data_IF_858023406676
#
_entry.id   IF_858023406676
#
_cell.length_a   1.000
_cell.length_b   1.000
_cell.length_c   1.000
_cell.angle_alpha   90.00
_cell.angle_beta   90.00
_cell.angle_gamma   90.00
#
_symmetry.space_group_name_H-M   'P 1'
#
loop_
_entity.id
_entity.type
_entity.pdbx_description
1 polymer ?
#
# COMPACT_ATOMS: atom_id res chain seq x y z
N UNK A 1 45.39 -45.44 -58.07
CA UNK A 1 44.50 -44.64 -58.59
C UNK A 1 42.82 -45.00 -57.99
N UNK A 2 42.84 -45.73 -57.77
CA UNK A 2 42.03 -46.88 -57.19
C UNK A 2 41.17 -46.28 -54.94
N UNK A 3 42.65 -46.17 -54.87
CA UNK A 3 43.01 -45.10 -53.54
C UNK A 3 42.89 -44.08 -53.62
N UNK A 4 42.53 -43.76 -54.28
CA UNK A 4 42.66 -41.71 -54.46
C UNK A 4 41.50 -41.26 -54.86
N UNK A 5 40.39 -42.62 -55.13
CA UNK A 5 38.93 -42.20 -55.15
C UNK A 5 38.32 -42.70 -54.43
N UNK A 6 38.73 -43.98 -52.92
CA UNK A 6 38.47 -44.07 -52.25
C UNK A 6 38.69 -43.04 -51.05
N UNK A 7 39.78 -41.80 -50.83
CA UNK A 7 40.32 -41.23 -50.30
C UNK A 7 39.60 -39.80 -50.46
N UNK A 8 39.29 -39.50 -51.80
CA UNK A 8 38.40 -38.23 -52.08
C UNK A 8 36.58 -38.88 -51.54
N UNK A 9 36.54 -39.63 -51.49
CA UNK A 9 35.04 -39.91 -51.24
C UNK A 9 34.67 -39.95 -49.63
N UNK A 10 36.00 -40.74 -48.84
CA UNK A 10 35.80 -40.53 -47.69
C UNK A 10 35.84 -39.29 -47.54
N UNK A 11 36.38 -38.41 -47.69
CA UNK A 11 36.94 -36.99 -47.11
C UNK A 11 35.46 -36.06 -47.57
N UNK A 12 34.75 -36.42 -48.81
CA UNK A 12 33.79 -35.82 -48.84
C UNK A 12 32.76 -36.13 -47.96
N UNK A 13 32.26 -37.01 -47.51
CA UNK A 13 31.47 -37.69 -47.16
C UNK A 13 31.87 -37.75 -45.12
N UNK A 14 32.75 -37.24 -44.75
CA UNK A 14 33.32 -36.72 -43.78
C UNK A 14 33.38 -35.62 -43.34
N UNK A 15 33.64 -34.85 -44.41
CA UNK A 15 33.62 -32.75 -44.22
C UNK A 15 31.90 -32.40 -44.71
N UNK A 16 31.50 -33.63 -44.93
CA UNK A 16 30.20 -33.43 -45.10
C UNK A 16 29.17 -33.56 -43.98
N UNK A 17 29.60 -34.81 -43.43
CA UNK A 17 28.82 -34.81 -41.76
C UNK A 17 29.47 -34.01 -40.88
N UNK A 18 30.28 -33.16 -40.66
CA UNK A 18 31.13 -32.59 -40.22
C UNK A 18 30.30 -31.15 -40.12
N UNK A 19 29.92 -30.61 -41.35
CA UNK A 19 29.48 -29.51 -41.99
C UNK A 19 28.07 -29.56 -41.22
N UNK A 20 27.35 -31.05 -41.26
CA UNK A 20 25.67 -30.98 -41.06
C UNK A 20 25.89 -30.72 -39.66
N UNK A 21 27.11 -31.25 -38.96
CA UNK A 21 27.15 -31.64 -37.41
C UNK A 21 27.27 -29.66 -37.23
N UNK A 22 28.12 -28.98 -37.41
CA UNK A 22 27.99 -27.71 -36.82
C UNK A 22 27.31 -26.76 -37.07
N UNK A 23 26.70 -26.89 -38.37
CA UNK A 23 25.38 -26.68 -38.82
C UNK A 23 24.14 -26.44 -37.53
N UNK A 24 23.86 -28.08 -37.14
CA UNK A 24 22.90 -28.40 -36.63
C UNK A 24 23.45 -27.25 -34.94
N UNK A 25 25.31 -27.73 -34.61
CA UNK A 25 25.26 -26.92 -33.25
C UNK A 25 25.44 -25.52 -33.55
N UNK A 26 25.40 -24.78 -33.94
CA UNK A 26 25.13 -23.70 -34.32
C UNK A 26 24.18 -22.75 -34.29
N UNK A 27 22.99 -23.76 -34.73
CA UNK A 27 21.33 -23.61 -34.63
C UNK A 27 21.10 -23.69 -33.70
N UNK A 28 21.38 -24.77 -32.41
CA UNK A 28 21.16 -25.41 -31.30
C UNK A 28 21.79 -23.72 -30.31
N UNK A 29 23.48 -23.52 -30.80
CA UNK A 29 23.81 -22.71 -30.00
C UNK A 29 22.85 -21.51 -29.82
N UNK A 30 22.46 -20.72 -30.75
CA UNK A 30 21.66 -19.67 -31.20
C UNK A 30 20.37 -19.98 -30.94
N UNK A 31 19.86 -20.89 -30.88
CA UNK A 31 18.47 -20.97 -30.03
C UNK A 31 18.78 -20.94 -28.51
N UNK A 32 19.56 -21.58 -27.88
CA UNK A 32 19.67 -21.34 -26.73
C UNK A 32 19.80 -20.10 -26.15
N UNK A 33 20.57 -19.17 -27.25
CA UNK A 33 21.18 -17.55 -26.87
C UNK A 33 19.71 -17.15 -26.54
N UNK A 34 18.92 -17.19 -27.87
CA UNK A 34 17.68 -16.48 -27.66
C UNK A 34 16.69 -17.09 -27.01
N UNK A 35 16.80 -18.29 -26.58
CA UNK A 35 16.21 -18.56 -25.12
C UNK A 35 16.18 -17.79 -23.69
N UNK A 36 18.02 -17.46 -23.77
CA UNK A 36 18.33 -17.12 -22.49
C UNK A 36 17.95 -15.41 -22.43
N UNK A 37 18.13 -15.11 -23.84
CA UNK A 37 17.62 -13.41 -23.96
C UNK A 37 16.24 -13.29 -23.53
N UNK A 38 14.95 -13.83 -24.12
CA UNK A 38 14.08 -13.70 -23.47
C UNK A 38 13.55 -14.23 -22.39
N UNK A 39 14.03 -15.14 -21.45
CA UNK A 39 14.11 -15.61 -20.32
C UNK A 39 14.52 -14.24 -19.41
N UNK A 40 15.66 -13.79 -19.30
CA UNK A 40 16.43 -12.72 -18.88
C UNK A 40 14.81 -11.53 -18.94
N UNK A 41 14.94 -11.42 -19.55
CA UNK A 41 14.15 -9.83 -20.08
C UNK A 41 12.42 -10.17 -19.53
N UNK A 42 12.09 -11.42 -19.45
CA UNK A 42 10.76 -11.87 -18.67
C UNK A 42 10.82 -11.65 -17.52
N UNK A 43 12.23 -12.23 -16.51
CA UNK A 43 12.36 -11.86 -15.60
C UNK A 43 12.69 -10.64 -15.23
N UNK A 44 13.07 -9.40 -15.48
CA UNK A 44 13.77 -8.32 -15.57
C UNK A 44 12.25 -7.46 -15.09
N UNK A 45 11.21 -7.96 -16.24
CA UNK A 45 9.94 -7.32 -16.52
C UNK A 45 9.16 -7.48 -15.00
N UNK A 46 9.19 -9.08 -14.94
CA UNK A 46 8.31 -9.58 -13.57
C UNK A 46 8.43 -8.95 -12.64
N UNK A 47 10.04 -9.49 -12.37
CA UNK A 47 10.21 -9.35 -10.91
C UNK A 47 10.75 -7.80 -10.59
N UNK A 48 10.91 -6.98 -11.23
CA UNK A 48 10.92 -5.55 -10.80
C UNK A 48 9.34 -4.90 -10.83
N UNK A 49 8.85 -5.37 -11.88
CA UNK A 49 7.40 -4.55 -11.60
C UNK A 49 6.94 -5.25 -10.21
N UNK A 50 6.93 -6.59 -10.27
CA UNK A 50 6.16 -7.44 -9.12
C UNK A 50 6.75 -7.13 -8.03
N UNK A 51 8.03 -6.63 -7.47
CA UNK A 51 8.28 -6.46 -6.29
C UNK A 51 7.74 -4.91 -5.58
N UNK A 52 7.33 -3.94 -6.68
CA UNK A 52 6.77 -2.89 -6.23
C UNK A 52 5.06 -2.57 -6.44
N UNK A 53 4.33 -3.54 -7.54
CA UNK A 53 3.34 -3.83 -7.10
C UNK A 53 2.81 -4.52 -6.21
N UNK A 54 3.30 -5.28 -5.32
CA UNK A 54 3.16 -6.07 -3.72
C UNK A 54 3.17 -4.78 -2.66
N UNK A 55 3.95 -3.74 -2.87
CA UNK A 55 3.75 -2.80 -1.98
C UNK A 55 2.56 -1.80 -2.31
N UNK A 56 2.10 -2.11 -2.86
CA UNK A 56 0.63 -0.82 -3.31
C UNK A 56 -0.29 -0.96 -1.91
N UNK A 57 -0.62 0.17 -1.46
CA UNK A 57 -0.77 0.79 -0.24
C UNK A 57 -0.19 0.57 1.05
N UNK A 58 0.86 0.36 1.00
CA UNK A 58 1.54 0.50 2.28
C UNK A 58 2.10 1.60 2.65
N UNK A 59 1.83 2.16 3.84
CA UNK A 59 2.26 3.88 4.19
C UNK A 59 1.64 4.57 3.60
N UNK A 60 0.75 4.28 2.85
CA UNK A 60 -0.66 5.20 2.12
C UNK A 60 -1.28 5.95 3.23
N UNK A 61 -0.90 7.58 3.54
CA UNK A 61 -1.80 8.53 4.10
C UNK A 61 -3.54 8.11 4.31
N UNK A 62 -4.41 8.37 5.10
CA UNK A 62 -6.00 8.15 5.06
C UNK A 62 -6.53 8.56 3.77
N UNK A 63 -6.19 9.64 3.67
CA UNK A 63 -6.92 10.45 2.29
C UNK A 63 -6.22 10.50 1.75
N UNK A 64 -5.42 9.73 0.93
CA UNK A 64 -4.45 9.11 -0.26
C UNK A 64 -4.98 7.88 -0.81
N UNK A 65 -5.32 7.95 -1.95
CA UNK A 65 -5.81 6.99 -2.62
C UNK A 65 -4.65 5.41 -3.13
N UNK A 66 -4.72 4.00 -2.49
CA UNK A 66 -4.26 3.38 -2.50
C UNK A 66 -3.52 2.69 -3.96
N UNK A 67 -4.82 2.79 -5.19
CA UNK A 67 -5.11 2.48 -6.13
C UNK A 67 -5.90 3.90 -6.73
N UNK A 68 -4.28 4.51 -8.02
CA UNK A 68 -4.77 5.73 -8.08
C UNK A 68 -5.20 5.23 -9.51
N UNK A 69 -4.86 4.68 -10.62
CA UNK A 69 -5.66 4.71 -11.65
C UNK A 69 -5.13 3.45 -12.36
N UNK A 70 -6.35 2.40 -12.74
CA UNK A 70 -6.01 1.40 -13.20
C UNK A 70 -6.63 0.82 -14.62
N UNK A 71 -6.03 1.06 -15.65
CA UNK A 71 -6.49 0.50 -17.17
C UNK A 71 -5.66 -0.64 -18.02
N UNK A 72 -6.31 -0.83 -19.41
CA UNK A 72 -5.57 -1.91 -19.50
C UNK A 72 -3.95 -2.01 -20.12
N UNK A 73 -3.78 -0.55 -19.99
CA UNK A 73 -2.22 -0.22 -20.86
C UNK A 73 -1.02 0.52 -19.21
N UNK A 74 -2.16 0.63 -18.24
CA UNK A 74 -1.73 1.80 -17.29
C UNK A 74 -2.21 1.02 -16.29
N UNK A 75 -1.07 1.11 -15.15
CA UNK A 75 -1.44 1.31 -13.88
C UNK A 75 -0.49 1.84 -12.60
N UNK A 76 -1.11 2.34 -12.00
CA UNK A 76 -0.82 3.52 -10.90
C UNK A 76 -1.18 3.82 -9.43
N UNK A 77 -0.09 3.84 -8.36
CA UNK A 77 -0.57 3.39 -7.10
C UNK A 77 0.21 3.86 -6.63
N UNK A 78 -0.11 4.26 -5.10
CA UNK A 78 0.55 4.48 -4.23
C UNK A 78 1.24 3.80 -3.12
N UNK A 79 2.55 3.61 -2.62
CA UNK A 79 3.15 2.88 -2.14
C UNK A 79 4.49 4.18 -1.58
N UNK A 80 4.86 3.51 -0.21
CA UNK A 80 5.46 3.82 0.61
C UNK A 80 7.25 3.02 0.75
N UNK A 81 7.61 2.72 -0.40
CA UNK A 81 8.55 1.99 -1.49
C UNK A 81 10.00 2.11 -0.52
N UNK A 82 10.37 3.78 -0.61
CA UNK A 82 12.36 3.83 -0.34
C UNK A 82 11.94 5.14 0.55
N UNK A 83 12.20 4.87 1.73
CA UNK A 83 13.14 6.07 2.71
C UNK A 83 14.03 6.09 2.45
N UNK A 84 14.09 7.44 2.63
CA UNK A 84 15.84 8.31 2.89
C UNK A 84 16.27 8.91 4.69
N UNK A 85 15.06 8.98 5.10
CA UNK A 85 15.56 9.23 6.78
C UNK A 85 15.87 8.15 7.54
N UNK A 86 16.99 8.58 8.18
CA UNK A 86 16.84 7.74 9.51
C UNK A 86 16.17 7.76 10.78
N UNK A 87 16.07 9.01 10.74
CA UNK A 87 15.98 9.57 12.21
C UNK A 87 14.59 9.27 12.51
N UNK A 88 13.14 9.33 11.26
CA UNK A 88 12.34 9.38 11.44
C UNK A 88 12.00 8.02 10.59
N UNK A 89 11.90 7.03 10.58
CA UNK A 89 11.81 6.06 9.55
C UNK A 89 10.22 6.02 9.57
N UNK A 90 9.89 5.86 8.03
CA UNK A 90 8.23 5.94 7.87
C UNK A 90 8.28 4.75 7.33
N UNK A 91 7.62 3.61 7.80
CA UNK A 91 7.40 2.53 7.57
C UNK A 91 7.75 1.73 5.75
N UNK A 92 8.20 2.48 5.33
CA UNK A 92 9.21 2.22 3.93
C UNK A 92 9.71 0.63 4.01
N UNK A 93 9.29 -0.11 2.68
CA UNK A 93 9.90 -1.82 2.43
C UNK A 93 11.48 -1.43 2.29
N UNK A 94 11.68 -0.39 2.02
CA UNK A 94 13.77 -0.71 1.85
C UNK A 94 14.22 0.99 1.99
N UNK A 95 15.06 1.05 2.47
CA UNK A 95 16.28 2.18 3.07
C UNK A 95 17.13 2.33 2.13
N UNK A 96 17.18 3.79 1.40
CA UNK A 96 18.21 4.08 0.30
C UNK A 96 18.29 5.76 0.96
N UNK A 97 19.91 5.50 0.95
CA UNK A 97 19.96 6.82 1.49
C UNK A 97 20.56 7.85 0.48
N UNK A 98 20.86 7.43 -1.34
CA UNK A 98 20.68 7.84 -1.95
C UNK A 98 19.58 8.51 -3.27
N UNK A 99 18.30 8.11 -2.92
CA UNK A 99 17.52 8.14 -3.25
C UNK A 99 16.92 9.49 -3.13
N UNK A 100 16.60 9.74 -4.64
CA UNK A 100 16.40 11.44 -4.57
C UNK A 100 14.57 11.89 -3.40
N UNK A 101 14.56 12.98 -2.96
CA UNK A 101 13.79 13.44 -2.01
C UNK A 101 12.59 13.10 -2.79
N UNK A 102 12.93 14.07 -3.76
CA UNK A 102 11.05 13.98 -4.80
C UNK A 102 10.54 12.80 -5.31
N UNK A 103 11.49 11.26 -4.96
CA UNK A 103 10.90 9.92 -5.25
C UNK A 103 10.67 8.83 -4.11
N UNK A 104 10.81 9.67 -2.75
CA UNK A 104 10.71 8.96 -1.75
C UNK A 104 9.79 10.01 -0.80
N UNK A 105 8.91 10.60 -1.38
CA UNK A 105 7.67 11.64 -0.48
C UNK A 105 6.25 11.45 -1.81
N UNK A 106 5.48 11.82 -0.99
CA UNK A 106 4.27 12.45 -1.87
C UNK A 106 4.59 13.01 -2.87
N UNK A 107 3.71 13.04 -4.03
CA UNK A 107 3.64 13.81 -5.25
C UNK A 107 2.92 15.00 -4.71
N UNK A 108 3.44 16.42 -4.84
CA UNK A 108 2.91 17.41 -4.51
C UNK A 108 2.03 18.42 -5.69
N UNK A 109 1.11 18.45 -5.39
CA UNK A 109 -0.31 19.06 -6.49
C UNK A 109 0.96 20.14 -7.17
N UNK A 110 0.91 21.13 -6.91
CA UNK A 110 1.92 21.80 -7.61
C UNK A 110 2.45 21.20 -8.72
N UNK A 111 3.04 19.88 -8.18
CA UNK A 111 3.88 19.62 -9.74
C UNK A 111 2.97 17.88 -10.41
N UNK A 112 1.66 18.15 -10.54
CA UNK A 112 0.96 17.42 -10.82
C UNK A 112 0.97 17.67 -12.15
N UNK A 113 0.53 16.42 -12.94
CA UNK A 113 1.03 16.26 -13.98
C UNK A 113 -0.32 15.17 -14.81
N UNK A 114 -0.64 14.48 -15.78
CA UNK A 114 -1.21 13.89 -16.45
C UNK A 114 -0.46 12.27 -16.60
N UNK A 115 -1.49 11.52 -15.95
CA UNK A 115 -0.82 9.55 -15.69
C UNK A 115 -0.25 9.29 -17.87
N UNK A 116 0.27 8.82 -17.64
CA UNK A 116 0.90 8.71 -19.21
C UNK A 116 -0.03 7.84 -19.67
N UNK A 117 -0.20 7.58 -21.06
CA UNK A 117 -1.26 6.57 -21.82
C UNK A 117 -3.00 6.76 -20.74
N UNK A 118 -3.59 7.76 -20.35
CA UNK A 118 -4.82 7.67 -19.22
C UNK A 118 -5.83 7.70 -20.13
N UNK A 119 -6.66 7.31 -20.55
CA UNK A 119 -8.14 7.73 -21.40
C UNK A 119 -9.61 7.35 -20.55
N UNK A 120 -10.12 8.58 -19.86
CA UNK A 120 -9.99 9.94 -20.21
C UNK A 120 -8.58 10.40 -19.42
N UNK A 121 -7.95 11.49 -19.97
CA UNK A 121 -6.73 11.70 -18.99
C UNK A 121 -7.15 12.38 -17.64
N UNK A 122 -5.88 11.51 -16.95
CA UNK A 122 -6.55 11.93 -15.65
C UNK A 122 -5.28 12.66 -15.09
N UNK A 123 -5.29 13.55 -14.70
CA UNK A 123 -4.41 14.58 -13.75
C UNK A 123 -3.96 14.21 -12.14
N UNK A 124 -2.96 13.60 -11.96
CA UNK A 124 -2.36 13.43 -10.58
C UNK A 124 -1.58 13.68 -10.01
N UNK A 125 -1.55 14.49 -8.79
CA UNK A 125 -2.50 14.45 -7.74
C UNK A 125 -3.15 16.13 -7.44
N UNK A 126 -4.38 15.66 -6.74
CA UNK A 126 -5.61 16.71 -6.90
C UNK A 126 -5.42 17.25 -5.97
N UNK A 127 -4.90 17.06 -4.60
CA UNK A 127 -4.82 17.58 -3.83
C UNK A 127 -2.98 16.90 -2.54
N UNK A 128 -2.34 17.84 -2.28
CA UNK A 128 -0.89 17.17 -1.22
C UNK A 128 -1.25 16.28 0.06
N UNK A 129 -1.03 15.28 -0.32
CA UNK A 129 -1.53 14.41 0.78
C UNK A 129 -0.71 14.41 2.02
N UNK A 130 -0.73 14.81 3.61
CA UNK A 130 -0.17 14.64 4.20
C UNK A 130 -0.87 14.09 5.76
N UNK A 131 -0.07 13.91 6.49
CA UNK A 131 -0.34 12.94 7.35
C UNK A 131 -0.93 13.81 8.69
N UNK A 132 -1.53 13.20 9.87
CA UNK A 132 -2.60 14.17 10.85
C UNK A 132 -1.57 15.17 11.43
N UNK A 133 -0.28 14.50 11.33
CA UNK A 133 0.74 15.84 11.83
C UNK A 133 0.89 16.60 11.09
N UNK A 134 0.42 16.66 9.62
CA UNK A 134 0.74 17.91 8.65
C UNK A 134 2.01 17.77 7.87
N UNK A 135 2.90 16.66 8.28
CA UNK A 135 3.68 16.17 7.51
C UNK A 135 3.35 15.58 6.04
N UNK A 136 4.06 15.88 5.03
CA UNK A 136 3.72 15.62 3.37
C UNK A 136 3.72 13.70 3.78
N UNK A 137 2.87 13.21 3.04
CA UNK A 137 2.77 11.61 3.32
C UNK A 137 4.13 11.54 2.63
N UNK A 138 4.77 10.00 3.31
CA UNK A 138 5.42 9.28 2.79
C UNK A 138 5.23 8.32 1.61
N UNK A 139 4.33 8.18 1.44
CA UNK A 139 3.91 7.04 -0.01
C UNK A 139 4.18 8.31 -1.14
N UNK A 140 5.23 7.64 -2.26
CA UNK A 140 5.24 7.85 -3.23
C UNK A 140 4.23 7.32 -4.39
N UNK A 141 4.00 7.96 -5.66
CA UNK A 141 3.03 7.50 -6.51
C UNK A 141 3.91 6.59 -8.17
N UNK A 142 3.72 5.18 -7.73
CA UNK A 142 4.07 4.60 -8.82
C UNK A 142 3.42 3.96 -10.00
N UNK A 143 3.79 4.28 -11.38
CA UNK A 143 3.08 4.11 -12.37
C UNK A 143 4.01 3.50 -13.54
N UNK A 144 3.06 2.31 -13.81
CA UNK A 144 3.66 1.52 -14.86
C UNK A 144 2.51 1.71 -16.09
N UNK A 145 3.51 1.89 -17.25
CA UNK A 145 2.38 1.56 -18.36
C UNK A 145 3.54 1.33 -19.36
N UNK A 146 2.58 0.39 -20.79
CA UNK A 146 3.10 0.27 -22.18
C UNK A 146 2.94 1.14 -22.67
N UNK A 147 3.77 1.51 -23.71
CA UNK A 147 3.63 2.13 -24.71
C UNK A 147 4.29 1.46 -25.90
N UNK A 148 3.80 1.77 -27.11
CA UNK A 148 4.66 1.55 -28.48
C UNK A 148 6.04 1.62 -28.60
N UNK A 149 6.84 0.54 -28.48
CA UNK A 149 8.16 0.73 -28.78
C UNK A 149 8.75 1.53 -30.34
N UNK A 150 8.82 2.76 -30.63
CA UNK A 150 9.83 3.39 -31.69
C UNK A 150 10.81 3.50 -32.11
N UNK A 151 11.99 2.80 -31.20
CA UNK A 151 13.09 2.34 -31.41
C UNK A 151 13.38 1.11 -31.85
N UNK A 152 12.04 0.53 -32.20
CA UNK A 152 12.59 -1.02 -32.70
C UNK A 152 11.53 -0.63 -34.18
N UNK A 153 12.24 -1.12 -35.37
CA UNK A 153 11.38 -1.45 -36.28
C UNK A 153 10.42 -2.13 -36.64
N UNK A 154 9.70 -2.65 -35.21
CA UNK A 154 8.51 -3.54 -35.25
C UNK A 154 7.36 -2.63 -34.57
N UNK A 155 6.40 -2.26 -35.40
CA UNK A 155 5.53 -1.52 -35.43
C UNK A 155 4.23 -2.19 -34.50
N UNK A 156 4.11 -3.46 -34.15
CA UNK A 156 3.50 -3.49 -32.69
C UNK A 156 4.46 -4.80 -31.11
N UNK A 157 5.75 -3.76 -31.26
CA UNK A 157 6.18 -3.88 -29.90
C UNK A 157 6.07 -2.55 -29.24
N UNK A 158 6.31 -3.23 -27.70
CA UNK A 158 6.04 -2.48 -26.69
C UNK A 158 6.81 -2.30 -25.58
N UNK A 159 6.91 -1.27 -25.15
CA UNK A 159 8.00 -1.13 -23.70
C UNK A 159 7.20 -0.58 -22.64
N UNK A 160 7.68 -1.78 -22.03
CA UNK A 160 7.24 -1.58 -20.18
C UNK A 160 7.74 0.13 -19.64
N UNK A 161 7.48 1.04 -18.90
CA UNK A 161 7.92 1.57 -18.26
C UNK A 161 7.32 1.96 -17.21
N UNK A 162 8.30 2.63 -16.42
CA UNK A 162 7.80 2.61 -15.01
C UNK A 162 8.35 4.36 -14.67
N UNK A 163 7.64 4.97 -14.12
CA UNK A 163 7.95 6.08 -13.55
C UNK A 163 7.48 6.59 -11.74
N UNK A 164 8.59 6.82 -10.56
CA UNK A 164 7.94 7.47 -9.75
C UNK A 164 7.86 8.78 -9.64
N UNK A 165 6.33 9.32 -9.18
CA UNK A 165 5.92 10.48 -9.09
C UNK A 165 6.12 11.45 -10.44
N UNK A 166 6.45 12.58 -10.31
CA UNK A 166 6.71 13.28 -11.87
C UNK A 166 8.49 13.18 -12.33
N UNK A 167 9.12 12.08 -11.76
CA UNK A 167 10.25 11.81 -11.99
C UNK A 167 10.45 11.28 -13.56
N UNK A 168 11.57 11.06 -14.12
CA UNK A 168 12.14 10.52 -14.83
C UNK A 168 11.42 8.98 -15.67
N UNK A 169 11.05 8.71 -16.49
CA UNK A 169 10.59 7.32 -16.98
C UNK A 169 11.49 6.56 -17.49
N UNK A 170 11.63 5.83 -16.31
CA UNK A 170 12.71 4.56 -16.57
C UNK A 170 11.65 3.49 -17.64
N UNK A 171 13.27 2.69 -18.11
CA UNK A 171 12.63 1.52 -19.50
C UNK A 171 12.88 0.15 -18.57
N UNK A 172 11.55 -0.42 -18.13
CA UNK A 172 11.99 -1.73 -17.30
C UNK A 172 11.93 -2.78 -18.72
N UNK A 173 11.91 -2.99 -19.62
CA UNK A 173 11.99 -4.09 -20.43
C UNK A 173 11.08 -3.56 -21.38
N UNK A 174 11.47 -4.39 -23.20
CA UNK A 174 11.65 -3.83 -24.25
C UNK A 174 11.19 -5.04 -24.96
N UNK A 175 10.81 -5.26 -26.42
CA UNK A 175 10.37 -6.37 -26.90
C UNK A 175 9.19 -7.33 -26.42
N UNK A 176 8.31 -6.36 -26.05
CA UNK A 176 7.30 -6.75 -25.48
C UNK A 176 5.68 -6.34 -26.54
N UNK A 177 5.05 -8.01 -26.55
CA UNK A 177 3.84 -8.02 -27.65
C UNK A 177 3.01 -8.41 -26.96
N UNK A 178 1.56 -7.70 -27.68
CA UNK A 178 0.07 -7.94 -27.01
C UNK A 178 0.08 -9.32 -27.25
N UNK A 179 -0.36 -9.82 -25.63
CA UNK A 179 -0.87 -11.25 -25.55
C UNK A 179 -1.71 -11.97 -26.82
N UNK A 180 -1.77 -13.33 -26.97
CA UNK A 180 -2.45 -13.72 -28.58
C UNK A 180 -3.80 -13.56 -28.38
N UNK A 181 -4.00 -13.59 -27.17
CA UNK A 181 -5.65 -14.05 -26.76
C UNK A 181 -6.36 -13.25 -26.62
N UNK A 182 -5.65 -11.63 -27.31
CA UNK A 182 -6.20 -10.55 -26.94
C UNK A 182 -6.92 -9.92 -25.33
N UNK A 183 -5.97 -10.84 -24.75
CA UNK A 183 -5.95 -10.23 -23.30
C UNK A 183 -4.99 -8.76 -23.25
N UNK A 184 -5.71 -8.15 -21.90
CA UNK A 184 -4.83 -6.62 -21.65
C UNK A 184 -3.90 -6.82 -20.94
N UNK A 185 -2.71 -6.05 -21.20
CA UNK A 185 -1.84 -6.12 -20.61
C UNK A 185 -1.69 -6.11 -18.54
N UNK A 186 -2.86 -5.23 -17.83
CA UNK A 186 -3.19 -5.48 -16.76
C UNK A 186 -4.71 -5.51 -17.18
N UNK A 187 -4.27 -6.38 -16.06
CA UNK A 187 -6.35 -7.51 -15.56
C UNK A 187 -6.48 -7.01 -14.22
N UNK A 188 -7.14 -6.96 -13.71
CA UNK A 188 -7.68 -6.39 -12.67
C UNK A 188 -8.26 -7.58 -12.00
N UNK A 189 -7.93 -8.30 -10.61
CA UNK A 189 -9.00 -9.01 -9.86
C UNK A 189 -9.35 -8.47 -8.84
N UNK A 190 -10.43 -8.22 -8.65
CA UNK A 190 -11.76 -8.04 -7.41
C UNK A 190 -12.19 -8.52 -6.99
N UNK A 191 -12.09 -8.57 -5.39
CA UNK A 191 -12.90 -8.97 -4.30
C UNK A 191 -14.61 -9.08 -4.35
N UNK A 192 -15.21 -10.05 -4.66
CA UNK A 192 -16.52 -10.51 -4.47
C UNK A 192 -17.20 -10.96 -3.37
N UNK A 193 -17.82 -10.81 -2.16
CA UNK A 193 -18.18 -11.60 -1.63
C UNK A 193 -19.78 -11.96 -2.30
N UNK A 194 -19.57 -13.47 -2.21
CA UNK A 194 -21.12 -14.06 -2.78
C UNK A 194 -21.59 -14.87 -1.25
N UNK A 195 -22.82 -15.35 -1.17
CA UNK A 195 -23.30 -16.22 -0.09
C UNK A 195 -22.74 -17.62 0.18
N UNK A 196 -21.99 -17.40 -0.99
CA UNK A 196 -21.25 -18.96 -1.19
C UNK A 196 -20.00 -18.73 -0.48
N UNK A 197 -19.16 -18.15 -0.28
CA UNK A 197 -18.02 -16.88 0.07
C UNK A 197 -16.94 -16.61 -0.52
N UNK A 198 -16.23 -15.95 -0.32
CA UNK A 198 -15.42 -15.00 -1.24
C UNK A 198 -14.58 -15.34 -2.56
N UNK A 199 -15.01 -14.68 -3.22
CA UNK A 199 -14.34 -14.88 -4.69
C UNK A 199 -13.54 -14.25 -5.21
N UNK A 200 -12.57 -14.03 -6.08
CA UNK A 200 -12.38 -13.23 -7.07
C UNK A 200 -12.46 -13.08 -8.35
N UNK A 201 -13.03 -11.95 -9.01
CA UNK A 201 -13.85 -11.71 -10.11
C UNK A 201 -12.62 -11.00 -11.22
N UNK A 202 -12.47 -11.05 -12.14
CA UNK A 202 -12.45 -9.89 -13.07
C UNK A 202 -12.66 -9.14 -13.45
N UNK A 203 -12.21 -7.30 -13.22
CA UNK A 203 -12.95 -6.63 -13.83
C UNK A 203 -12.89 -6.51 -15.30
N UNK A 204 -14.27 -6.39 -16.12
CA UNK A 204 -14.63 -6.27 -17.39
C UNK A 204 -13.91 -5.27 -17.57
N UNK A 205 -14.09 -4.99 -19.14
CA UNK A 205 -13.65 -3.77 -20.06
C UNK A 205 -14.42 -2.52 -19.89
N UNK A 206 -15.60 -2.92 -19.31
CA UNK A 206 -16.72 -1.54 -19.25
C UNK A 206 -16.28 -1.16 -17.73
N UNK A 207 -15.90 -1.55 -17.03
CA UNK A 207 -15.71 -1.03 -15.79
C UNK A 207 -14.31 0.08 -15.27
N UNK A 208 -13.38 -0.49 -16.52
CA UNK A 208 -12.29 0.48 -16.74
C UNK A 208 -12.35 1.80 -17.63
N UNK A 209 -11.60 2.53 -16.63
CA UNK A 209 -10.31 3.05 -16.40
C UNK A 209 -11.17 2.87 -14.62
N UNK A 210 -10.78 2.18 -13.56
CA UNK A 210 -10.42 1.98 -12.05
C UNK A 210 -9.65 3.56 -11.55
N UNK A 211 -10.70 4.36 -11.01
CA UNK A 211 -10.53 5.62 -10.63
C UNK A 211 -10.46 5.80 -8.93
N UNK A 212 -10.08 6.15 -8.33
CA UNK A 212 -10.41 6.06 -7.05
C UNK A 212 -10.13 7.80 -6.92
N UNK A 213 -11.82 7.95 -5.87
CA UNK A 213 -12.31 8.99 -5.88
C UNK A 213 -12.46 9.66 -4.67
N UNK A 214 -12.84 10.35 -4.01
CA UNK A 214 -13.68 10.80 -2.97
C UNK A 214 -14.84 10.93 -2.56
N UNK A 215 -14.97 10.31 -1.63
CA UNK A 215 -16.56 10.12 -1.51
C UNK A 215 -17.00 11.98 -1.22
N UNK A 216 -18.11 12.06 -1.65
CA UNK A 216 -19.01 13.21 -1.38
C UNK A 216 -20.35 13.36 -0.99
N UNK A 217 -20.54 14.37 -0.46
CA UNK A 217 -22.08 14.66 0.42
C UNK A 217 -23.16 14.38 -0.34
N UNK A 218 -24.23 13.50 -0.23
CA UNK A 218 -24.97 13.34 -1.42
C UNK A 218 -24.91 12.35 -2.57
N UNK A 219 -24.24 11.40 -2.68
CA UNK A 219 -23.98 10.78 -3.57
C UNK A 219 -24.95 9.35 -3.38
N UNK A 220 -24.75 9.06 -4.49
CA UNK A 220 -25.71 7.63 -4.78
C UNK A 220 -25.09 6.47 -4.18
N UNK A 221 -25.51 5.45 -3.90
CA UNK A 221 -25.15 4.43 -3.23
C UNK A 221 -24.22 3.73 -4.59
N UNK A 222 -24.92 3.57 -5.65
CA UNK A 222 -24.45 3.17 -6.99
C UNK A 222 -22.90 4.27 -7.06
N UNK A 223 -23.43 5.59 -7.28
CA UNK A 223 -22.33 6.65 -7.45
C UNK A 223 -20.82 6.27 -6.60
N UNK A 224 -21.16 6.22 -4.92
CA UNK A 224 -20.34 5.71 -3.87
C UNK A 224 -19.53 4.54 -4.48
N UNK A 225 -19.96 3.02 -4.61
CA UNK A 225 -19.70 1.85 -4.75
C UNK A 225 -18.67 1.66 -5.96
N UNK A 226 -18.67 2.82 -7.10
CA UNK A 226 -17.93 3.04 -8.30
C UNK A 226 -16.88 3.92 -7.64
N UNK A 227 -16.92 5.13 -7.23
CA UNK A 227 -15.90 5.73 -6.56
C UNK A 227 -14.91 5.05 -5.53
N UNK A 228 -15.29 4.17 -4.80
CA UNK A 228 -14.50 2.95 -3.92
C UNK A 228 -13.94 1.68 -4.41
N UNK A 229 -14.38 1.70 -6.08
CA UNK A 229 -13.96 0.20 -6.47
C UNK A 229 -13.10 -0.17 -6.28
N UNK A 230 -11.98 0.91 -6.65
CA UNK A 230 -10.37 0.95 -6.76
C UNK A 230 -10.01 0.13 -5.50
N UNK A 231 -10.62 0.13 -4.51
CA UNK A 231 -10.19 -0.39 -3.10
C UNK A 231 -10.66 -1.66 -2.86
N UNK A 232 -11.35 -2.85 -3.98
CA UNK A 232 -11.41 -4.07 -3.69
C UNK A 232 -10.21 -4.90 -4.88
N UNK A 233 -9.70 -4.01 -5.19
CA UNK A 233 -8.49 -5.30 -5.92
C UNK A 233 -7.87 -5.99 -4.99
N UNK A 234 -7.73 -6.72 -5.61
CA UNK A 234 -6.73 -8.11 -4.70
C UNK A 234 -5.18 -8.70 -5.12
N UNK A 235 -5.33 -8.47 -6.64
CA UNK A 235 -4.56 -9.12 -7.36
C UNK A 235 -4.26 -8.31 -8.99
N UNK A 236 -3.45 -8.14 -9.03
CA UNK A 236 -2.76 -7.76 -10.72
C UNK A 236 -2.23 -8.79 -11.69
N UNK A 237 -2.95 -8.82 -12.78
CA UNK A 237 -2.75 -9.61 -13.73
C UNK A 237 -1.93 -9.06 -14.85
N UNK A 238 -0.66 -9.66 -14.79
CA UNK A 238 0.15 -8.95 -16.20
C UNK A 238 0.32 -10.20 -17.41
N UNK A 239 -0.42 -9.52 -18.37
CA UNK A 239 -0.15 -10.57 -19.71
C UNK A 239 0.84 -9.43 -20.90
N UNK A 240 1.65 -10.43 -21.36
CA UNK A 240 2.36 -9.86 -22.39
C UNK A 240 3.23 -11.30 -23.10
N UNK A 241 3.68 -10.58 -24.38
CA UNK A 241 4.29 -11.45 -24.81
C UNK A 241 5.83 -10.99 -25.16
N UNK A 242 7.12 -12.15 -24.53
CA UNK A 242 8.22 -11.80 -25.05
C UNK A 242 9.08 -12.15 -26.28
N UNK A 243 9.37 -11.03 -27.13
CA UNK A 243 9.80 -11.31 -28.30
C UNK A 243 11.37 -10.94 -28.52
N UNK A 244 12.09 -11.85 -29.30
CA UNK A 244 13.41 -11.58 -29.88
C UNK A 244 14.01 -10.54 -30.81
N UNK A 245 13.05 -9.50 -30.75
CA UNK A 245 12.66 -9.05 -31.35
C UNK A 245 12.40 -8.99 -33.36
N UNK A 246 12.96 -10.00 -33.68
CA UNK A 246 12.82 -10.71 -35.17
C UNK A 246 11.46 -11.21 -35.54
N UNK A 247 11.33 -11.07 -36.50
CA UNK A 247 9.73 -11.32 -37.79
C UNK A 247 10.15 -12.61 -38.35
N UNK A 248 9.02 -13.05 -38.56
CA UNK A 248 8.93 -14.03 -39.74
C UNK A 248 9.75 -15.62 -39.12
N UNK A 249 9.98 -16.25 -39.58
CA UNK A 249 10.65 -17.69 -39.17
C UNK A 249 11.77 -17.71 -38.03
N UNK A 250 12.24 -16.87 -38.02
CA UNK A 250 13.28 -16.71 -37.01
C UNK A 250 12.71 -16.05 -35.52
N UNK A 251 11.31 -15.49 -36.15
CA UNK A 251 11.03 -15.44 -34.80
C UNK A 251 10.48 -16.08 -33.28
N UNK A 252 10.78 -15.82 -32.28
CA UNK A 252 10.63 -16.27 -31.35
C UNK A 252 9.89 -15.54 -30.20
N UNK A 253 9.03 -16.25 -29.75
CA UNK A 253 8.30 -15.50 -28.47
C UNK A 253 7.70 -16.38 -27.27
N UNK A 254 7.50 -16.14 -26.43
CA UNK A 254 7.23 -16.66 -25.20
C UNK A 254 5.89 -15.90 -24.28
N UNK A 255 5.02 -16.24 -24.35
CA UNK A 255 4.02 -16.05 -23.56
C UNK A 255 3.92 -15.99 -21.85
N UNK A 256 3.59 -14.99 -21.75
CA UNK A 256 3.70 -14.89 -19.83
C UNK A 256 2.17 -14.24 -19.70
N UNK A 257 2.10 -15.05 -18.51
CA UNK A 257 0.96 -14.33 -17.44
C UNK A 257 1.43 -14.61 -15.69
N UNK A 258 1.51 -13.58 -15.48
CA UNK A 258 1.84 -13.45 -13.67
C UNK A 258 0.93 -12.94 -13.12
N UNK A 259 0.71 -13.01 -11.62
CA UNK A 259 -0.42 -12.52 -10.75
C UNK A 259 0.28 -12.30 -10.08
N UNK A 260 0.20 -10.88 -9.77
CA UNK A 260 0.61 -10.14 -8.25
C UNK A 260 0.04 -9.58 -7.37
N UNK A 261 -0.24 -10.35 -6.28
CA UNK A 261 -1.12 -10.18 -5.00
C UNK A 261 -0.87 -8.64 -4.48
N UNK A 262 -1.79 -8.03 -3.79
CA UNK A 262 -2.06 -6.67 -3.62
C UNK A 262 -2.70 -6.50 -2.00
N UNK A 263 -1.79 -6.96 -1.34
CA UNK A 263 -2.09 -7.61 0.12
C UNK A 263 -2.61 -5.83 1.04
N UNK A 264 -2.09 -4.70 0.61
CA UNK A 264 -2.15 -3.90 1.64
C UNK A 264 -3.57 -2.94 0.68
N UNK A 265 -3.85 -3.42 -0.47
CA UNK A 265 -4.89 -2.24 -1.23
C UNK A 265 -6.17 -2.62 -0.61
N UNK A 266 -7.15 -1.51 0.13
CA UNK A 266 -8.17 -1.48 0.31
C UNK A 266 -8.40 -2.42 1.77
N UNK A 267 -7.42 -2.41 2.19
CA UNK A 267 -7.21 -2.72 3.98
C UNK A 267 -7.11 -1.25 4.28
N UNK A 268 -8.47 -0.94 5.21
CA UNK A 268 -8.25 0.70 5.86
C UNK A 268 -7.01 0.50 6.91
N UNK A 269 -6.53 1.00 7.11
CA UNK A 269 -5.08 1.63 7.52
C UNK A 269 -5.59 1.53 9.19
N UNK A 270 -4.76 0.52 9.91
CA UNK A 270 -4.27 0.84 11.07
C UNK A 270 -4.53 2.20 11.30
N UNK A 271 -4.99 2.57 12.34
CA UNK A 271 -4.95 4.11 13.15
C UNK A 271 -3.27 4.02 13.49
N UNK A 272 -2.92 4.84 12.97
CA UNK A 272 -1.20 5.27 13.12
C UNK A 272 -1.28 5.62 14.75
N UNK A 273 -0.91 5.13 15.47
CA UNK A 273 -1.09 5.04 17.27
C UNK A 273 0.36 5.89 17.33
N UNK A 274 0.76 7.54 17.23
CA UNK A 274 1.78 8.31 17.68
C UNK A 274 2.45 8.40 18.58
N UNK A 275 2.25 9.41 19.46
CA UNK A 275 3.41 9.14 20.48
C UNK A 275 2.38 9.11 21.79
N UNK A 276 2.99 8.72 23.11
CA UNK A 276 1.93 8.38 24.30
C UNK A 276 0.92 9.98 24.30
N UNK A 277 -0.27 9.72 24.89
CA UNK A 277 -1.41 10.34 24.53
C UNK A 277 -1.08 11.69 25.70
N UNK A 278 -1.25 12.76 25.08
CA UNK A 278 -1.08 14.35 26.15
C UNK A 278 -1.96 13.73 27.51
N UNK A 279 -2.14 13.79 28.75
CA UNK A 279 -2.90 13.89 29.88
C UNK A 279 -4.02 14.88 29.62
N UNK A 280 -5.04 14.49 30.31
CA UNK A 280 -6.73 15.17 29.81
C UNK A 280 -6.23 16.86 30.73
N UNK A 281 -6.80 17.39 30.34
CA UNK A 281 -6.77 19.23 30.74
C UNK A 281 -7.08 19.15 31.96
N UNK A 282 -8.38 18.79 32.55
CA UNK A 282 -8.64 18.79 33.41
C UNK A 282 -9.49 17.54 34.03
N UNK A 283 -9.01 17.54 35.34
CA UNK A 283 -10.01 15.90 35.89
C UNK A 283 -10.54 16.65 37.21
N UNK A 284 -11.83 16.38 37.99
CA UNK A 284 -12.34 16.84 38.76
C UNK A 284 -12.97 15.23 39.79
N UNK A 285 -12.68 15.26 41.14
CA UNK A 285 -14.16 14.23 41.75
C UNK A 285 -14.73 14.97 42.24
N UNK A 286 -15.95 14.64 43.09
CA UNK A 286 -16.92 16.00 44.07
C UNK A 286 -17.53 14.31 44.65
N UNK A 287 -17.86 14.72 45.95
CA UNK A 287 -19.07 14.09 46.58
C UNK A 287 -20.20 14.79 46.34
N UNK A 288 -21.41 14.75 45.53
CA UNK A 288 -22.35 15.40 45.43
C UNK A 288 -23.50 14.70 46.51
N UNK A 289 -23.30 13.17 46.66
CA UNK A 289 -24.49 12.50 47.62
C UNK A 289 -23.71 11.96 49.17
N UNK A 290 -23.86 13.36 50.35
CA UNK A 290 -23.45 13.01 51.49
C UNK A 290 -23.81 11.24 52.04
N UNK A 291 -22.73 10.69 52.77
CA UNK A 291 -22.90 9.81 53.03
C UNK A 291 -22.88 8.01 52.29
N UNK A 292 -23.34 8.45 50.94
CA UNK A 292 -23.62 7.99 50.30
C UNK A 292 -22.72 6.38 49.63
N UNK A 293 -21.34 7.57 50.01
CA UNK A 293 -19.58 6.82 48.88
C UNK A 293 -19.99 6.65 47.70
N UNK A 294 -20.67 7.40 47.05
CA UNK A 294 -21.22 7.85 45.62
C UNK A 294 -19.66 8.92 45.32
N UNK A 295 -19.15 9.10 44.43
CA UNK A 295 -17.99 10.26 43.75
C UNK A 295 -18.40 10.21 42.35
N UNK A 296 -18.92 11.78 41.84
CA UNK A 296 -18.49 11.62 40.11
C UNK A 296 -17.19 12.05 39.84
N UNK A 297 -16.59 11.38 39.15
CA UNK A 297 -15.42 11.67 38.31
C UNK A 297 -15.96 12.60 36.91
N UNK A 298 -15.19 14.25 36.58
CA UNK A 298 -15.42 14.67 35.70
C UNK A 298 -13.96 15.01 34.74
N UNK A 299 -13.87 14.99 33.69
CA UNK A 299 -13.04 15.28 32.80
C UNK A 299 -12.81 16.06 31.33
N UNK A 300 -12.01 16.49 30.95
CA UNK A 300 -12.09 17.04 29.30
C UNK A 300 -11.63 15.86 28.59
N UNK A 301 -11.81 15.73 27.58
CA UNK A 301 -10.91 15.02 26.59
C UNK A 301 -9.40 15.40 26.59
N UNK A 302 -8.42 14.39 26.24
CA UNK A 302 -6.86 14.85 25.68
C UNK A 302 -7.14 15.55 24.77
N UNK A 303 -6.52 16.60 24.25
CA UNK A 303 -6.24 17.21 23.09
C UNK A 303 -5.89 16.39 22.02
N UNK A 304 -4.94 14.90 21.76
CA UNK A 304 -5.15 13.96 20.70
C UNK A 304 -6.34 13.17 20.63
N UNK A 305 -7.51 13.35 21.40
CA UNK A 305 -8.15 12.81 21.30
C UNK A 305 -9.22 13.06 19.28
N UNK A 306 -9.56 14.44 19.60
CA UNK A 306 -9.79 15.11 18.16
C UNK A 306 -9.54 15.79 17.80
N UNK A 307 -8.27 16.37 18.45
CA UNK A 307 -6.76 16.89 17.43
C UNK A 307 -5.83 16.58 17.62
N UNK A 308 -4.59 17.11 17.35
CA UNK A 308 -3.44 16.58 16.90
C UNK A 308 -3.05 15.30 16.86
N UNK A 309 -3.27 13.96 17.43
CA UNK A 309 -2.49 13.24 16.58
C UNK A 309 -3.83 11.97 16.19
N UNK A 310 -5.00 12.95 17.25
CA UNK A 310 -6.13 11.34 17.06
C UNK A 310 -5.81 9.67 17.28
N UNK A 311 -5.40 9.65 17.98
CA UNK A 311 -5.25 8.15 18.90
C UNK A 311 -5.67 7.84 19.67
N UNK A 312 -6.58 8.57 20.36
CA UNK A 312 -6.84 8.48 21.87
C UNK A 312 -8.21 7.56 21.58
N UNK A 313 -7.59 6.42 22.16
CA UNK A 313 -9.26 5.00 22.45
C UNK A 313 -9.88 4.89 23.97
N UNK A 314 -9.24 5.29 24.67
CA UNK A 314 -10.10 5.32 25.57
C UNK A 314 -9.26 5.96 27.05
N UNK A 315 -9.95 6.14 28.01
CA UNK A 315 -9.73 6.72 29.57
C UNK A 315 -9.68 5.79 30.13
N UNK A 316 -8.68 5.46 30.87
CA UNK A 316 -8.34 4.43 32.20
C UNK A 316 -8.51 5.16 33.24
N UNK A 317 -9.39 4.76 34.31
CA UNK A 317 -9.38 4.92 35.64
C UNK A 317 -8.84 4.35 36.96
N UNK A 318 -7.87 4.68 37.67
CA UNK A 318 -7.56 4.20 38.72
C UNK A 318 -8.43 4.81 40.11
N UNK A 319 -8.47 3.96 41.30
CA UNK A 319 -8.56 4.39 42.57
C UNK A 319 -7.14 3.71 43.31
N UNK A 320 -6.92 4.53 44.60
CA UNK A 320 -6.09 3.53 45.49
C UNK A 320 -6.75 4.88 46.82
N UNK A 321 -5.73 3.64 47.86
CA UNK A 321 -6.41 4.17 49.39
C UNK A 321 -5.38 5.65 48.98
N UNK A 322 -5.52 6.83 49.63
CA UNK A 322 -4.23 7.91 49.97
C UNK A 322 -3.42 7.53 50.56
N UNK A 323 -3.62 6.66 51.83
CA UNK A 323 -2.13 6.06 52.30
C UNK A 323 -0.98 4.75 51.77
N UNK A 324 -1.75 4.39 50.07
CA UNK A 324 -1.57 3.54 49.66
C UNK A 324 -0.09 4.05 48.47
N UNK A 325 0.69 3.87 48.01
CA UNK A 325 1.76 4.65 47.28
C UNK A 325 1.09 4.02 45.57
N UNK A 326 0.95 2.93 45.43
CA UNK A 326 0.38 2.41 44.27
C UNK A 326 -0.42 2.25 43.33
N UNK A 327 -1.13 2.46 42.28
CA UNK A 327 -2.43 2.27 41.84
C UNK A 327 -2.39 0.91 41.78
N UNK A 328 -3.91 0.50 41.75
CA UNK A 328 -4.44 -1.18 41.91
C UNK A 328 -4.45 -1.28 40.23
N UNK A 329 -5.24 -2.06 40.22
CA UNK A 329 -5.89 -2.72 38.69
C UNK A 329 -6.88 -1.52 38.28
N UNK A 330 -6.74 -1.36 37.15
CA UNK A 330 -8.06 -0.11 36.53
C UNK A 330 -9.59 -0.79 37.33
N UNK A 331 -9.75 0.63 37.36
CA UNK A 331 -11.05 0.51 37.88
C UNK A 331 -12.18 0.67 37.00
N UNK A 332 -12.21 1.29 36.05
CA UNK A 332 -12.93 1.64 34.88
C UNK A 332 -12.14 1.85 33.94
N UNK A 333 -12.50 1.57 32.42
CA UNK A 333 -12.16 2.25 30.96
C UNK A 333 -13.39 2.74 30.30
N UNK A 334 -13.33 3.68 29.75
CA UNK A 334 -14.21 4.72 29.16
C UNK A 334 -13.80 4.58 27.99
N UNK A 335 -14.55 4.51 26.94
CA UNK A 335 -14.22 4.50 25.43
C UNK A 335 -14.40 5.91 24.93
N UNK A 336 -13.27 6.18 24.40
CA UNK A 336 -13.40 7.36 23.35
C UNK A 336 -13.90 7.70 22.64
N UNK A 337 -15.25 8.86 22.70
CA UNK A 337 -15.70 9.32 21.32
C UNK A 337 -15.74 9.86 20.35
N UNK A 338 -15.59 10.16 19.22
CA UNK A 338 -15.17 11.42 18.19
C UNK A 338 -16.20 12.62 18.93
N UNK A 339 -15.61 13.70 19.11
CA UNK A 339 -16.50 14.71 18.96
C UNK A 339 -16.71 15.18 21.11
N UNK A 340 -16.52 14.25 21.55
CA UNK A 340 -16.77 14.11 23.08
C UNK A 340 -15.87 15.43 23.69
N UNK A 341 -16.10 16.37 24.19
CA UNK A 341 -15.66 17.12 24.96
C UNK A 341 -14.76 16.94 26.43
N UNK A 342 -15.74 16.51 26.62
CA UNK A 342 -16.04 16.02 28.25
C UNK A 342 -16.90 14.58 28.82
N UNK A 343 -16.60 14.29 29.83
CA UNK A 343 -16.61 12.69 30.16
C UNK A 343 -17.54 12.88 31.74
N UNK A 344 -18.09 12.40 31.91
CA UNK A 344 -18.36 12.21 33.36
C UNK A 344 -18.96 10.36 33.76
N UNK A 345 -18.40 10.35 34.82
CA UNK A 345 -18.76 9.06 34.98
C UNK A 345 -18.97 9.11 36.94
N UNK A 346 -20.25 8.37 37.44
CA UNK A 346 -20.16 7.64 38.37
C UNK A 346 -19.59 6.58 39.25
N UNK A 347 -18.51 6.65 40.46
CA UNK A 347 -18.04 5.60 40.96
C UNK A 347 -18.61 5.61 42.53
N UNK A 348 -19.09 4.03 42.33
CA UNK A 348 -19.78 3.63 43.57
C UNK A 348 -18.92 3.27 44.51
N UNK A 349 -19.50 2.43 45.65
CA UNK A 349 -18.85 1.73 46.84
C UNK A 349 -17.22 2.08 47.39
N UNK A 350 -17.15 3.14 47.16
CA UNK A 350 -16.20 4.14 48.07
C UNK A 350 -16.46 3.72 49.65
N UNK A 351 -15.74 3.87 50.41
CA UNK A 351 -16.06 3.92 51.95
C UNK A 351 -16.44 5.30 52.73
N UNK A 352 -17.54 5.67 53.25
CA UNK A 352 -17.49 7.16 53.76
C UNK A 352 -16.63 7.32 54.73
N UNK A 353 -16.42 8.49 54.71
CA UNK A 353 -15.17 8.87 55.84
C UNK A 353 -13.57 8.37 55.45
N UNK A 354 -13.56 7.70 54.27
CA UNK A 354 -12.51 7.31 53.83
C UNK A 354 -11.45 8.30 52.50
N UNK A 355 -10.25 8.78 52.47
CA UNK A 355 -9.27 9.03 52.10
C UNK A 355 -8.82 8.56 50.43
N UNK A 356 -9.43 8.86 49.50
CA UNK A 356 -8.93 7.85 48.20
C UNK A 356 -8.29 8.96 47.13
N UNK A 357 -7.40 8.54 46.57
CA UNK A 357 -6.50 9.45 45.31
C UNK A 357 -7.42 8.69 43.72
N UNK A 358 -8.02 9.12 43.04
CA UNK A 358 -8.59 8.60 41.68
C UNK A 358 -7.55 9.37 41.19
N UNK A 359 -7.18 8.83 39.53
CA UNK A 359 -6.67 8.98 38.85
C UNK A 359 -7.09 8.69 37.21
N UNK A 360 -6.84 8.88 36.23
CA UNK A 360 -7.01 9.07 34.69
C UNK A 360 -5.84 9.11 34.02
N UNK A 361 -6.12 8.59 32.56
CA UNK A 361 -5.06 8.49 31.92
C UNK A 361 -5.85 8.60 30.79
N UNK A 362 -5.03 9.15 29.78
CA UNK A 362 -5.34 8.32 27.94
C UNK A 362 -4.76 7.57 27.86
N UNK A 363 -5.47 6.58 26.99
CA UNK A 363 -4.88 5.23 26.32
C UNK A 363 -4.68 5.65 24.80
N UNK A 364 -4.18 5.44 23.79
CA UNK A 364 -3.66 5.20 22.77
C UNK A 364 -4.06 4.13 22.30
N UNK A 365 -4.11 3.91 20.39
CA UNK A 365 -4.29 2.95 20.26
C UNK A 365 -2.95 1.33 20.77
N UNK A 366 -2.19 1.92 21.10
CA UNK A 366 -1.37 0.99 22.11
C UNK A 366 -1.20 0.93 23.31
N UNK A 367 -0.68 0.10 24.03
CA UNK A 367 -0.71 -0.33 25.14
C UNK A 367 0.02 1.19 26.21
N UNK A 368 0.55 2.00 25.61
CA UNK A 368 1.10 3.33 25.99
C UNK A 368 0.06 4.23 26.97
N UNK A 369 0.33 4.41 27.87
CA UNK A 369 -0.83 5.65 28.65
C UNK A 369 0.26 7.29 28.65
N UNK A 370 -0.95 8.16 28.66
CA UNK A 370 -0.55 9.65 29.44
C UNK A 370 0.26 9.22 30.98
N UNK A 371 0.46 10.57 30.87
CA UNK A 371 0.98 10.91 32.41
C UNK A 371 -0.37 10.88 33.28
N UNK A 372 -0.85 10.03 34.43
CA UNK A 372 -1.86 10.18 35.36
C UNK A 372 -2.09 11.19 35.67
N UNK A 373 -3.48 11.99 35.30
CA UNK A 373 -3.88 13.07 36.11
C UNK A 373 -4.50 12.63 37.54
N UNK A 374 -4.22 12.89 38.75
CA UNK A 374 -5.18 12.57 39.51
C UNK A 374 -5.67 14.00 40.37
N UNK A 375 -6.52 13.02 41.03
CA UNK A 375 -7.47 13.98 42.74
C UNK A 375 -7.54 13.35 44.02
N UNK A 376 -6.93 14.25 44.92
CA UNK A 376 -7.31 13.75 46.44
C UNK A 376 -8.92 13.80 46.92
N UNK A 377 -9.76 13.25 47.56
CA UNK A 377 -11.01 13.22 47.78
C UNK A 377 -11.66 12.60 49.13
N UNK A 378 -11.94 12.94 50.16
CA UNK A 378 -12.41 12.47 51.20
C UNK A 378 -13.79 12.31 51.20
N UNK A 379 -14.13 11.03 51.29
CA UNK A 379 -15.74 10.83 51.31
C UNK A 379 -16.21 11.18 52.46
N UNK A 380 -17.35 11.98 52.30
CA UNK A 380 -18.34 12.45 53.49
C UNK A 380 -19.00 11.42 53.63
N UNK A 381 -19.36 11.50 55.22
CA UNK A 381 -19.87 10.43 56.27
C UNK A 381 -21.45 11.22 55.95
N UNK A 382 -22.27 10.44 56.41
CA UNK A 382 -23.75 11.15 57.06
C UNK A 382 -23.77 11.72 57.92
N UNK A 383 -24.37 12.80 57.84
CA UNK A 383 -24.95 13.98 58.94
C UNK A 383 -25.38 13.64 60.37
#
# INVERSE_FOLDING_TARGET
MIELLIAMTMLLAITGATYSLFRSQSQAFRGNTDRYDLVQNVRNALESSERVIRTMGAGVAAEQPMLVYGSNNVLAFNADFVERDTTDMRWATYWNPDAPLAETLVWPVAAATAIPNSTPSYSYPAVTYQLASGAPSPAETYIFWFDPDTDTPRADDFVLRQRVNDGAPEIIARGLLAHPNGRPFFEYLLHRTLNTGDTLLVASGGLLPLIRQPLIAGISAADSSTRVRPDSVRAVRMHFRVSNGRTGSEERYRDVSATVETPNNGVPMPTICGRPPLPVQSFMAVDTALGSGRVWLDWTSSIDQDGAEIDVRQYVIWRRLASQPNWAEPLLIVKAEPGQVSYTTEISDNTPGTSYVFGIAAQDCTPAFSTISSLALTTSVAP
#
